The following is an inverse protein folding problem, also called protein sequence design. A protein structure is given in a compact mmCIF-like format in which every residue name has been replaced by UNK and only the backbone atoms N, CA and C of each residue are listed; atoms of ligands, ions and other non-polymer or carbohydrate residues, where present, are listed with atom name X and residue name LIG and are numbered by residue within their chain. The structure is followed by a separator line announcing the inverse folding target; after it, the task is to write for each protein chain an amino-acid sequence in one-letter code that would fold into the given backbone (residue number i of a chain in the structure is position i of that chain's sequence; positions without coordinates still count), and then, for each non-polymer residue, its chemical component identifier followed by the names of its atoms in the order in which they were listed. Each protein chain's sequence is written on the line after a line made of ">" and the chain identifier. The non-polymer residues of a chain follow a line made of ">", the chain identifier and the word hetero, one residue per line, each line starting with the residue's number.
data_IF_194409103111
#
_entry.id   IF_194409103111
#
_cell.length_a   1.000
_cell.length_b   1.000
_cell.length_c   1.000
_cell.angle_alpha   90.00
_cell.angle_beta   90.00
_cell.angle_gamma   90.00
#
_symmetry.space_group_name_H-M   'P 1'
#
loop_
_entity.id
_entity.type
_entity.pdbx_description
1 polymer ?
#
# COMPACT_ATOMS: atom_id res chain seq x y z
N UNK A 1 -35.90 39.79 -28.01
CA UNK A 1 -36.27 37.88 -27.48
C UNK A 1 -36.81 38.26 -26.11
N UNK A 2 -37.74 36.87 -26.08
CA UNK A 2 -38.27 37.40 -24.71
C UNK A 2 -37.79 36.96 -23.51
N UNK A 3 -38.08 37.90 -22.33
CA UNK A 3 -37.93 37.13 -21.14
C UNK A 3 -37.47 35.90 -20.58
N UNK A 4 -38.46 34.95 -21.13
CA UNK A 4 -38.36 33.99 -21.10
C UNK A 4 -36.97 32.60 -21.83
N UNK A 5 -36.87 33.56 -23.10
CA UNK A 5 -35.87 32.36 -23.60
C UNK A 5 -34.37 33.05 -22.83
N UNK A 6 -34.35 34.47 -22.74
CA UNK A 6 -33.46 35.07 -22.09
C UNK A 6 -32.89 33.80 -20.65
N UNK A 7 -33.61 33.91 -20.13
CA UNK A 7 -33.59 32.69 -18.89
C UNK A 7 -33.56 31.34 -19.09
N UNK A 8 -34.43 30.95 -20.34
CA UNK A 8 -33.89 29.62 -20.21
C UNK A 8 -32.21 29.43 -20.70
N UNK A 9 -32.14 30.67 -21.65
CA UNK A 9 -30.30 30.27 -22.45
C UNK A 9 -29.50 30.11 -20.52
N UNK A 10 -29.44 31.29 -19.39
CA UNK A 10 -29.18 31.48 -18.85
C UNK A 10 -29.11 30.41 -17.90
N UNK A 11 -30.23 29.63 -17.49
CA UNK A 11 -30.43 28.37 -16.42
C UNK A 11 -29.59 26.82 -17.84
N UNK A 12 -29.62 26.47 -19.14
CA UNK A 12 -29.32 26.27 -19.77
C UNK A 12 -27.29 26.34 -19.54
N UNK A 13 -26.84 27.66 -19.34
CA UNK A 13 -25.67 27.74 -19.19
C UNK A 13 -25.04 27.35 -17.99
N UNK A 14 -25.70 27.54 -16.56
CA UNK A 14 -25.52 27.03 -15.82
C UNK A 14 -25.47 25.58 -15.10
N UNK A 15 -26.47 24.78 -16.47
CA UNK A 15 -26.29 23.27 -16.43
C UNK A 15 -25.20 22.74 -16.83
N UNK A 16 -24.95 23.54 -18.13
CA UNK A 16 -23.14 23.24 -18.84
C UNK A 16 -22.16 23.23 -18.18
N UNK A 17 -22.57 24.54 -16.86
CA UNK A 17 -20.86 24.71 -16.29
C UNK A 17 -20.88 23.86 -15.59
N UNK A 18 -22.22 23.10 -14.81
CA UNK A 18 -22.31 21.95 -13.77
C UNK A 18 -21.55 20.34 -14.77
N UNK A 19 -21.66 20.42 -15.68
CA UNK A 19 -21.24 19.21 -16.53
C UNK A 19 -20.22 19.45 -17.00
N UNK A 20 -19.41 20.80 -17.14
CA UNK A 20 -18.32 21.04 -17.35
C UNK A 20 -17.01 20.89 -15.90
N UNK A 21 -17.74 20.78 -15.16
CA UNK A 21 -16.90 21.03 -13.59
C UNK A 21 -16.76 19.12 -13.64
N UNK A 22 -17.74 18.35 -13.64
CA UNK A 22 -17.60 17.24 -13.94
C UNK A 22 -16.26 16.60 -15.05
N UNK A 23 -16.39 17.38 -15.84
CA UNK A 23 -15.20 16.62 -16.81
C UNK A 23 -13.91 17.12 -16.58
N UNK A 24 -14.05 18.52 -15.51
CA UNK A 24 -12.59 19.63 -15.20
C UNK A 24 -12.93 19.90 -13.94
N UNK A 25 -12.43 19.13 -12.77
CA UNK A 25 -13.18 19.42 -11.25
C UNK A 25 -12.01 20.78 -11.14
N UNK A 26 -12.50 22.46 -11.02
CA UNK A 26 -11.73 23.23 -10.77
C UNK A 26 -12.06 23.53 -9.48
N UNK A 27 -12.30 22.51 -8.39
CA UNK A 27 -13.10 22.82 -6.72
C UNK A 27 -14.20 23.42 -6.74
N UNK A 28 -14.81 23.72 -7.75
CA UNK A 28 -16.09 23.98 -7.26
C UNK A 28 -16.22 25.64 -8.00
N UNK A 29 -15.62 26.04 -8.65
CA UNK A 29 -15.39 27.69 -9.15
C UNK A 29 -16.32 27.51 -10.68
N UNK A 30 -16.69 25.99 -11.35
CA UNK A 30 -17.91 26.44 -12.02
C UNK A 30 -19.18 26.13 -11.72
N UNK A 31 -19.32 25.70 -10.13
CA UNK A 31 -20.52 25.48 -9.40
C UNK A 31 -21.04 26.90 -8.83
N UNK A 32 -20.20 27.76 -8.70
CA UNK A 32 -20.46 29.19 -8.31
C UNK A 32 -20.89 29.60 -9.75
N UNK A 33 -20.07 30.14 -10.61
CA UNK A 33 -20.14 30.38 -11.87
C UNK A 33 -22.31 29.56 -12.55
N UNK A 34 -22.04 28.49 -12.30
CA UNK A 34 -23.67 27.86 -12.00
C UNK A 34 -24.89 28.50 -11.44
N UNK A 35 -24.71 28.34 -10.16
CA UNK A 35 -25.19 29.20 -9.37
C UNK A 35 -25.25 30.64 -9.85
N UNK A 36 -24.60 31.47 -10.08
CA UNK A 36 -24.80 32.93 -10.50
C UNK A 36 -25.72 32.68 -11.72
N UNK A 37 -25.77 32.09 -13.13
CA UNK A 37 -26.67 31.82 -14.48
C UNK A 37 -27.72 31.19 -13.68
N UNK A 38 -28.16 30.20 -12.86
CA UNK A 38 -29.39 30.16 -11.99
C UNK A 38 -30.02 31.46 -11.66
N UNK A 39 -29.21 32.35 -10.58
CA UNK A 39 -30.30 33.13 -9.80
C UNK A 39 -30.25 34.38 -10.98
N UNK A 40 -29.51 34.26 -12.02
CA UNK A 40 -29.63 35.24 -13.04
C UNK A 40 -30.89 35.09 -13.89
N UNK A 41 -31.27 33.89 -13.91
CA UNK A 41 -32.26 32.96 -14.83
C UNK A 41 -33.55 33.33 -14.08
N UNK A 42 -33.47 32.56 -13.04
CA UNK A 42 -34.82 32.87 -11.83
C UNK A 42 -35.36 34.32 -11.74
N UNK A 43 -34.52 35.14 -11.39
CA UNK A 43 -33.91 36.61 -11.12
C UNK A 43 -34.86 37.20 -12.59
N UNK A 44 -34.40 36.76 -13.40
CA UNK A 44 -34.89 37.02 -15.04
C UNK A 44 -36.65 37.04 -15.13
N UNK A 45 -36.85 35.81 -14.48
CA UNK A 45 -38.34 35.77 -14.55
C UNK A 45 -38.84 35.93 -13.50
N UNK A 46 -38.52 36.09 -12.39
CA UNK A 46 -39.41 37.12 -11.24
C UNK A 46 -39.66 38.39 -11.70
N UNK A 47 -38.71 38.96 -12.23
CA UNK A 47 -38.29 40.54 -12.55
C UNK A 47 -39.59 40.76 -14.12
N UNK A 48 -39.75 39.97 -14.40
CA UNK A 48 -40.73 40.36 -16.07
C UNK A 48 -41.95 39.56 -16.36
N UNK A 49 -42.12 38.19 -15.33
CA UNK A 49 -42.67 37.28 -15.43
C UNK A 49 -43.61 37.27 -14.23
N UNK A 50 -43.86 36.08 -14.15
CA UNK A 50 -45.66 35.68 -13.29
C UNK A 50 -44.69 35.17 -11.95
N UNK A 51 -45.37 35.45 -10.64
CA UNK A 51 -44.76 34.89 -9.83
C UNK A 51 -44.93 33.02 -9.76
N UNK A 52 -45.85 33.38 -10.48
CA UNK A 52 -46.08 31.44 -10.69
C UNK A 52 -44.63 31.09 -11.60
N UNK A 53 -44.64 31.61 -12.44
CA UNK A 53 -43.55 31.39 -13.40
C UNK A 53 -42.19 31.01 -12.52
N UNK A 54 -42.05 31.91 -11.96
CA UNK A 54 -40.90 31.77 -10.50
C UNK A 54 -40.60 30.98 -10.18
N UNK A 55 -42.13 30.16 -9.06
CA UNK A 55 -41.74 29.50 -8.02
C UNK A 55 -41.70 27.52 -9.19
N UNK A 56 -42.63 27.74 -10.45
CA UNK A 56 -42.81 26.80 -11.15
C UNK A 56 -40.52 26.63 -11.52
N UNK A 57 -39.90 27.72 -11.69
CA UNK A 57 -38.72 27.98 -12.09
C UNK A 57 -37.89 27.27 -11.13
N UNK A 58 -38.14 28.06 -9.98
CA UNK A 58 -37.58 27.44 -8.33
C UNK A 58 -37.18 26.18 -8.30
N UNK A 59 -38.86 25.37 -8.47
CA UNK A 59 -39.14 24.14 -8.27
C UNK A 59 -38.47 23.00 -9.04
N UNK A 60 -38.48 23.57 -10.40
CA UNK A 60 -37.86 22.79 -11.77
C UNK A 60 -36.36 22.72 -11.23
N UNK A 61 -35.18 23.62 -10.56
CA UNK A 61 -33.76 23.38 -10.68
C UNK A 61 -34.20 22.71 -9.35
N UNK A 62 -34.89 23.05 -8.03
CA UNK A 62 -34.42 22.31 -6.95
C UNK A 62 -35.03 21.04 -6.74
N UNK A 63 -35.84 20.40 -7.86
CA UNK A 63 -35.87 18.61 -8.43
C UNK A 63 -35.43 18.41 -9.46
N UNK A 64 -34.89 19.50 -10.80
CA UNK A 64 -34.51 18.80 -11.25
C UNK A 64 -32.99 18.45 -11.39
N UNK A 65 -32.12 19.45 -10.74
CA UNK A 65 -30.45 19.39 -10.82
C UNK A 65 -30.24 17.83 -9.62
N UNK A 66 -30.89 17.40 -8.48
CA UNK A 66 -30.96 16.71 -7.74
C UNK A 66 -30.92 14.97 -8.42
N UNK A 67 -32.41 15.07 -9.59
CA UNK A 67 -32.60 14.19 -10.13
C UNK A 67 -31.80 13.88 -11.37
N UNK A 68 -30.99 14.75 -11.92
CA UNK A 68 -30.06 14.72 -12.71
C UNK A 68 -29.29 14.30 -12.27
N UNK A 69 -28.11 14.69 -11.23
CA UNK A 69 -27.13 13.53 -10.53
C UNK A 69 -27.51 12.57 -10.10
N UNK A 70 -28.75 12.20 -9.75
CA UNK A 70 -29.03 10.80 -9.37
C UNK A 70 -28.64 9.76 -10.82
N UNK A 71 -29.72 10.27 -12.03
CA UNK A 71 -29.78 9.92 -12.78
C UNK A 71 -28.04 9.65 -14.09
N UNK A 72 -27.50 10.47 -13.65
CA UNK A 72 -26.03 10.39 -13.96
C UNK A 72 -25.48 9.74 -13.24
N UNK A 73 -24.93 9.34 -11.74
CA UNK A 73 -24.71 8.58 -11.02
C UNK A 73 -24.99 6.86 -11.41
N UNK A 74 -26.04 7.20 -11.48
CA UNK A 74 -27.05 5.38 -11.74
C UNK A 74 -26.91 4.93 -13.15
N UNK A 75 -26.82 6.45 -14.59
CA UNK A 75 -26.24 5.79 -15.61
C UNK A 75 -24.53 5.43 -15.31
N UNK A 76 -23.62 6.37 -14.78
CA UNK A 76 -22.40 5.49 -14.78
C UNK A 76 -22.09 4.48 -14.02
N UNK A 77 -23.21 4.32 -12.41
CA UNK A 77 -22.76 2.86 -12.18
C UNK A 77 -23.41 1.70 -13.31
N UNK A 78 -24.25 1.72 -13.74
CA UNK A 78 -24.70 0.77 -14.96
C UNK A 78 -23.49 0.54 -16.05
N UNK A 79 -22.62 1.55 -16.33
CA UNK A 79 -21.88 1.36 -17.22
C UNK A 79 -20.23 0.88 -16.88
N UNK A 80 -20.24 1.03 -15.43
CA UNK A 80 -19.08 0.74 -15.00
C UNK A 80 -19.32 -0.77 -13.85
N UNK A 81 -20.76 -1.08 -14.07
CA UNK A 81 -20.57 -2.68 -13.73
C UNK A 81 -20.25 -3.66 -14.90
N UNK A 82 -19.69 -3.36 -15.83
CA UNK A 82 -19.20 -4.07 -17.01
C UNK A 82 -17.70 -3.54 -17.04
N UNK A 83 -17.20 -2.81 -16.65
CA UNK A 83 -15.85 -2.88 -15.71
C UNK A 83 -15.15 -2.44 -14.57
N UNK A 84 -15.89 -3.45 -13.66
CA UNK A 84 -15.60 -3.99 -12.72
C UNK A 84 -14.29 -5.17 -13.35
N UNK A 85 -13.15 -4.30 -13.78
CA UNK A 85 -11.34 -5.15 -13.26
C UNK A 85 -11.80 -6.10 -12.22
N UNK A 86 -11.58 -6.71 -12.23
CA UNK A 86 -10.93 -7.52 -11.49
C UNK A 86 -9.80 -6.39 -10.61
N UNK A 87 -10.17 -5.52 -9.55
CA UNK A 87 -9.25 -4.91 -8.90
C UNK A 87 -8.78 -6.33 -7.81
N UNK A 88 -7.15 -6.90 -7.85
CA UNK A 88 -6.83 -7.54 -6.98
C UNK A 88 -6.52 -6.94 -5.93
N UNK A 89 -6.76 -6.23 -5.71
CA UNK A 89 -6.90 -5.01 -4.56
C UNK A 89 -8.15 -5.29 -3.19
N UNK A 90 -8.11 -6.40 -2.49
CA UNK A 90 -9.64 -6.69 -1.66
C UNK A 90 -9.89 -8.19 -1.51
N UNK A 91 -9.89 -8.58 -2.81
CA UNK A 91 -10.11 -10.26 -3.05
C UNK A 91 -8.43 -10.60 -2.94
N UNK A 92 -8.12 -10.94 -1.43
CA UNK A 92 -6.84 -11.02 -1.42
C UNK A 92 -7.59 -13.29 -1.38
N UNK A 93 -6.76 -14.40 -2.32
CA UNK A 93 -7.00 -15.27 -2.91
C UNK A 93 -8.27 -16.05 -1.92
N UNK A 94 -9.11 -16.13 -1.72
CA UNK A 94 -9.51 -17.24 -0.81
C UNK A 94 -8.62 -18.52 -0.47
N UNK A 95 -8.22 -18.53 0.64
CA UNK A 95 -6.86 -19.34 0.79
C UNK A 95 -7.30 -20.85 0.07
N UNK A 96 -5.76 -20.68 -0.84
CA UNK A 96 -6.14 -22.16 -1.76
C UNK A 96 -5.98 -23.15 -0.86
N UNK A 97 -6.35 -23.98 -0.90
CA UNK A 97 -6.90 -25.15 -0.39
C UNK A 97 -5.28 -25.81 0.24
N UNK A 98 -4.17 -25.47 -0.52
CA UNK A 98 -2.77 -25.72 0.30
C UNK A 98 -2.14 -24.93 1.28
N UNK A 99 -2.99 -23.84 1.72
CA UNK A 99 -2.50 -23.19 2.52
C UNK A 99 -3.46 -23.41 3.92
N UNK A 100 -4.28 -23.98 3.97
CA UNK A 100 -5.37 -23.75 5.12
C UNK A 100 -4.71 -25.74 5.98
N UNK A 101 -3.70 -26.24 5.55
CA UNK A 101 -3.22 -27.17 5.67
C UNK A 101 -1.73 -27.18 6.43
N UNK A 102 -1.67 -25.70 6.52
CA UNK A 102 0.02 -25.39 7.19
C UNK A 102 0.39 -24.54 8.53
N UNK A 103 -1.35 -24.93 9.08
CA UNK A 103 -1.24 -24.88 10.68
C UNK A 103 -0.48 -25.78 11.34
N UNK A 104 0.16 -25.27 12.20
CA UNK A 104 1.35 -26.11 12.71
C UNK A 104 2.61 -26.67 12.48
N UNK A 105 2.53 -26.29 10.66
CA UNK A 105 4.12 -27.35 10.11
C UNK A 105 5.27 -26.23 10.54
N UNK A 106 6.05 -26.17 9.91
CA UNK A 106 7.34 -25.62 10.64
C UNK A 106 8.01 -25.26 9.30
N UNK A 107 8.81 -24.34 8.89
CA UNK A 107 9.29 -23.50 8.05
C UNK A 107 10.53 -22.79 8.17
N UNK A 108 11.40 -22.43 7.10
CA UNK A 108 12.66 -21.42 7.00
C UNK A 108 12.06 -20.26 6.38
N UNK A 109 12.55 -18.55 6.79
CA UNK A 109 12.62 -17.56 6.44
C UNK A 109 12.88 -17.43 5.38
N UNK A 110 12.58 -17.07 4.55
CA UNK A 110 14.00 -16.75 2.73
C UNK A 110 13.81 -15.48 2.67
N UNK A 111 13.26 -14.44 3.20
CA UNK A 111 13.04 -13.22 2.94
C UNK A 111 13.35 -13.05 4.81
N UNK A 112 13.74 -11.54 5.35
CA UNK A 112 13.77 -10.99 6.02
C UNK A 112 12.36 -10.56 6.37
N UNK A 113 11.39 -11.07 7.88
CA UNK A 113 10.00 -10.81 7.74
C UNK A 113 9.52 -9.21 8.56
N UNK A 114 9.59 -8.40 7.57
CA UNK A 114 8.99 -6.63 8.46
C UNK A 114 7.76 -6.09 8.18
N UNK A 115 6.67 -6.42 8.63
CA UNK A 115 6.31 -7.95 9.54
C UNK A 115 5.82 -8.90 8.41
N UNK A 116 5.80 -8.50 6.93
CA UNK A 116 5.80 -9.11 6.23
C UNK A 116 7.22 -9.72 5.66
N UNK A 117 7.08 -11.18 4.70
CA UNK A 117 7.86 -11.38 4.26
C UNK A 117 7.67 -13.06 3.36
N UNK A 118 8.58 -13.57 3.08
CA UNK A 118 8.21 -15.14 2.22
C UNK A 118 9.25 -16.05 3.23
N UNK A 119 8.42 -17.08 3.80
CA UNK A 119 8.69 -18.47 3.88
C UNK A 119 8.70 -20.08 3.41
N UNK A 120 9.46 -20.32 3.66
CA UNK A 120 9.38 -21.53 2.63
C UNK A 120 9.15 -22.76 3.68
N UNK A 121 7.68 -23.60 3.28
CA UNK A 121 6.93 -24.95 4.34
C UNK A 121 7.45 -25.85 3.14
N UNK A 122 7.73 -27.02 2.94
CA UNK A 122 8.10 -28.34 2.79
C UNK A 122 8.65 -27.78 1.03
N UNK A 123 9.54 -27.31 0.99
CA UNK A 123 9.46 -26.78 -0.49
C UNK A 123 9.25 -25.85 -1.46
N UNK A 124 8.19 -25.10 -1.14
CA UNK A 124 7.22 -23.85 -1.51
C UNK A 124 6.77 -22.92 -0.55
N UNK A 125 7.44 -21.73 -1.32
CA UNK A 125 7.81 -20.29 -0.94
C UNK A 125 6.04 -19.99 -0.39
N UNK A 126 6.14 -19.22 0.40
CA UNK A 126 4.85 -18.74 0.52
C UNK A 126 4.71 -17.23 1.67
N UNK A 127 3.70 -16.41 1.20
CA UNK A 127 3.70 -15.13 2.19
C UNK A 127 3.26 -15.06 3.48
N UNK A 128 4.18 -14.59 4.06
CA UNK A 128 4.04 -14.65 5.72
C UNK A 128 3.92 -13.78 6.55
N UNK A 129 3.53 -13.32 7.65
CA UNK A 129 3.10 -12.76 8.76
C UNK A 129 3.90 -12.85 9.75
N UNK A 130 4.72 -12.29 10.45
CA UNK A 130 5.48 -12.62 11.79
C UNK A 130 4.14 -12.24 12.75
N UNK A 131 4.34 -12.68 13.85
CA UNK A 131 3.48 -12.62 14.92
C UNK A 131 3.71 -11.56 15.81
N UNK A 132 5.14 -11.25 15.62
CA UNK A 132 5.78 -10.46 16.80
C UNK A 132 7.01 -9.89 16.36
N UNK A 133 8.07 -9.99 16.67
CA UNK A 133 9.23 -9.73 16.28
C UNK A 133 9.82 -9.60 15.10
N UNK A 134 10.60 -8.80 14.29
CA UNK A 134 11.04 -8.51 12.95
C UNK A 134 12.14 -10.22 13.08
N UNK A 135 11.85 -11.14 11.99
CA UNK A 135 13.30 -12.06 11.91
C UNK A 135 13.65 -11.65 10.48
N UNK A 136 14.97 -12.64 10.70
CA UNK A 136 15.62 -12.42 9.35
C UNK A 136 15.41 -13.92 8.55
N UNK A 137 15.97 -13.43 7.39
CA UNK A 137 16.32 -14.80 6.64
C UNK A 137 16.99 -15.58 7.49
N UNK A 138 16.63 -17.29 6.96
CA UNK A 138 17.03 -18.36 7.51
C UNK A 138 16.78 -18.83 8.70
N UNK A 139 15.85 -18.12 9.24
CA UNK A 139 14.95 -18.42 10.74
C UNK A 139 13.90 -19.49 11.22
N UNK A 140 14.05 -20.77 11.40
CA UNK A 140 12.91 -21.79 11.94
C UNK A 140 11.53 -20.71 12.23
N UNK A 141 10.73 -21.08 11.76
CA UNK A 141 9.24 -20.19 12.07
C UNK A 141 7.95 -21.57 12.21
N UNK A 142 7.19 -21.60 13.13
CA UNK A 142 5.81 -22.41 13.10
C UNK A 142 4.88 -21.61 12.49
N UNK A 143 3.75 -21.97 11.94
CA UNK A 143 2.75 -21.49 11.36
C UNK A 143 1.97 -21.59 12.44
N UNK A 144 1.42 -20.29 13.17
CA UNK A 144 0.08 -20.13 14.15
C UNK A 144 -1.08 -20.00 13.45
N UNK A 145 -1.24 -19.12 12.27
CA UNK A 145 -2.87 -19.30 12.08
C UNK A 145 -2.04 -19.24 10.24
N UNK A 146 -3.77 -18.77 9.55
CA UNK A 146 -3.79 -18.92 8.37
C UNK A 146 -4.68 -17.58 8.15
N UNK A 147 -4.90 -16.92 7.80
CA UNK A 147 -5.50 -15.56 7.64
C UNK A 147 -5.71 -14.86 6.46
N UNK A 148 -6.64 -15.00 5.89
CA UNK A 148 -7.00 -14.28 4.26
C UNK A 148 -5.96 -14.74 3.47
N UNK A 149 -5.55 -15.95 2.92
CA UNK A 149 -4.30 -16.37 2.53
C UNK A 149 -3.13 -16.25 2.61
N UNK A 150 -2.91 -15.22 4.18
CA UNK A 150 -1.19 -15.10 4.67
C UNK A 150 -1.14 -15.44 5.77
N UNK A 151 0.14 -16.05 5.62
CA UNK A 151 0.56 -17.59 6.69
C UNK A 151 1.17 -16.61 7.83
N UNK A 152 0.66 -16.85 9.52
CA UNK A 152 1.39 -15.97 10.81
C UNK A 152 2.07 -17.12 11.07
N UNK A 153 3.14 -16.57 11.44
CA UNK A 153 4.55 -17.13 11.58
C UNK A 153 4.81 -16.78 13.35
N UNK A 154 5.10 -17.92 13.93
CA UNK A 154 6.01 -17.54 15.00
C UNK A 154 7.96 -18.01 15.08
N UNK A 155 8.54 -17.58 15.40
CA UNK A 155 10.23 -18.41 15.84
C UNK A 155 10.35 -19.23 16.52
N UNK A 156 10.54 -20.48 16.05
CA UNK A 156 10.55 -21.47 16.54
C UNK A 156 12.38 -21.42 16.74
N UNK A 157 12.55 -22.44 17.85
CA UNK A 157 13.99 -23.26 17.58
C UNK A 157 13.87 -24.26 16.45
N UNK A 158 15.34 -24.35 16.16
CA UNK A 158 15.37 -25.50 15.11
C UNK A 158 14.88 -27.03 15.54
N UNK A 159 14.23 -27.66 14.70
CA UNK A 159 13.44 -28.90 15.09
C UNK A 159 14.81 -30.11 15.20
N UNK A 160 14.63 -30.70 16.49
CA UNK A 160 15.99 -31.88 16.70
C UNK A 160 15.59 -32.55 15.96
N UNK A 161 15.18 -32.97 14.40
CA UNK A 161 14.80 -34.14 13.64
C UNK A 161 15.55 -33.77 12.52
N UNK A 162 16.15 -32.64 12.25
CA UNK A 162 16.89 -32.08 11.62
C UNK A 162 18.35 -32.59 11.34
N UNK A 163 18.84 -32.72 12.90
CA UNK A 163 20.21 -32.51 13.13
C UNK A 163 20.99 -34.06 12.77
N UNK A 164 20.46 -35.11 11.82
CA UNK A 164 20.69 -35.94 11.38
C UNK A 164 21.09 -36.43 9.91
N UNK A 165 20.52 -35.20 9.68
CA UNK A 165 21.03 -35.07 7.30
C UNK A 165 22.30 -33.64 7.87
N UNK A 166 23.00 -35.40 7.83
CA UNK A 166 24.63 -34.73 7.24
C UNK A 166 24.16 -34.16 5.39
N UNK A 167 24.98 -33.24 5.11
CA UNK A 167 24.72 -32.60 3.80
C UNK A 167 25.74 -32.82 2.90
N UNK A 168 26.60 -33.76 3.49
CA UNK A 168 27.85 -33.85 2.95
C UNK A 168 27.76 -35.51 2.35
N UNK A 169 27.18 -36.44 1.54
CA UNK A 169 27.71 -37.68 0.94
C UNK A 169 29.19 -37.52 -0.01
N UNK A 170 29.97 -37.50 0.78
CA UNK A 170 31.00 -37.95 -0.16
C UNK A 170 31.77 -39.67 0.97
N UNK A 171 31.26 -40.49 0.33
CA UNK A 171 32.05 -42.13 1.17
C UNK A 171 33.40 -42.06 0.92
N UNK A 172 33.86 -42.83 1.32
CA UNK A 172 35.20 -43.77 1.40
C UNK A 172 35.49 -44.09 2.90
N UNK A 173 35.85 -45.25 2.97
CA UNK A 173 35.75 -46.30 4.10
C UNK A 173 36.14 -45.98 5.39
N UNK A 174 36.60 -46.95 6.32
CA UNK A 174 37.07 -46.94 8.07
C UNK A 174 38.14 -47.32 8.08
N UNK A 175 38.96 -46.99 8.98
CA UNK A 175 40.34 -47.77 9.82
C UNK A 175 40.42 -46.61 11.01
N UNK A 176 40.95 -47.57 12.14
CA UNK A 176 41.06 -47.40 13.19
C UNK A 176 41.95 -46.43 14.06
N UNK A 177 41.97 -45.99 15.10
CA UNK A 177 42.64 -45.37 16.05
C UNK A 177 43.66 -45.40 16.54
N UNK A 178 45.18 -44.44 16.88
CA UNK A 178 45.96 -44.55 17.65
C UNK A 178 46.66 -43.34 17.36
N UNK A 179 46.87 -42.69 18.95
CA UNK A 179 47.84 -42.16 19.94
C UNK A 179 47.90 -40.42 19.37
N UNK A 180 48.54 -39.74 21.19
CA UNK A 180 48.88 -38.58 21.09
C UNK A 180 50.70 -38.43 21.04
N UNK A 181 50.67 -37.05 21.58
CA UNK A 181 51.83 -36.05 20.52
C UNK A 181 53.00 -36.15 21.11
N UNK A 182 53.86 -35.04 20.20
CA UNK A 182 54.21 -34.43 21.33
C UNK A 182 55.38 -33.01 21.01
N UNK A 183 55.63 -31.76 21.86
CA UNK A 183 55.14 -30.22 21.20
C UNK A 183 56.74 -29.49 21.11
N UNK A 184 56.64 -28.68 20.42
CA UNK A 184 57.45 -27.59 20.08
C UNK A 184 57.11 -26.53 18.50
N UNK A 185 57.06 -25.43 18.97
CA UNK A 185 57.53 -24.37 19.01
C UNK A 185 57.86 -22.88 18.87
N UNK A 186 57.30 -22.19 20.06
CA UNK A 186 57.38 -20.57 19.76
C UNK A 186 58.41 -20.79 20.44
N UNK A 187 59.81 -19.47 19.80
CA UNK A 187 59.30 -18.37 19.68
C UNK A 187 59.61 -17.20 19.02
N UNK A 188 59.25 -16.17 18.27
CA UNK A 188 60.27 -15.36 18.46
C UNK A 188 59.56 -13.60 18.15
N UNK A 189 59.86 -12.86 19.01
CA UNK A 189 58.99 -11.35 19.24
C UNK A 189 60.30 -10.69 18.46
N UNK A 190 60.37 -9.36 18.71
CA UNK A 190 60.78 -8.09 17.73
C UNK A 190 60.26 -7.56 16.57
N UNK A 191 59.93 -6.58 15.86
CA UNK A 191 60.40 -4.78 16.74
C UNK A 191 59.35 -4.21 16.54
N UNK A 192 58.70 -2.67 17.47
CA UNK A 192 57.94 -1.55 16.77
C UNK A 192 58.09 -0.33 16.20
N UNK A 193 57.80 -0.14 15.49
CA UNK A 193 57.82 1.41 14.85
C UNK A 193 57.57 2.31 15.46
N UNK A 194 57.90 3.45 15.68
CA UNK A 194 58.21 4.71 16.26
C UNK A 194 56.78 5.80 16.13
N UNK A 195 56.62 6.48 16.71
CA UNK A 195 55.23 7.36 16.33
C UNK A 195 55.93 8.22 15.57
N UNK A 196 54.71 9.15 14.65
CA UNK A 196 54.89 10.18 14.47
C UNK A 196 54.68 11.46 14.78
N UNK A 197 55.70 12.29 15.33
CA UNK A 197 55.02 13.29 16.08
C UNK A 197 54.25 14.59 14.96
N UNK A 198 52.83 14.78 14.62
CA UNK A 198 52.51 16.22 14.26
C UNK A 198 51.79 16.73 14.80
N UNK A 199 51.81 17.44 16.17
CA UNK A 199 51.40 18.42 16.84
C UNK A 199 51.86 19.98 16.44
N UNK A 200 51.24 20.65 15.22
CA UNK A 200 50.99 21.82 15.02
C UNK A 200 49.61 22.09 14.02
N UNK A 201 48.98 22.38 14.32
CA UNK A 201 47.65 23.17 14.03
C UNK A 201 47.19 23.56 14.95
N UNK A 202 47.08 24.06 15.62
CA UNK A 202 45.91 24.51 16.54
C UNK A 202 46.03 26.09 16.26
N UNK A 203 45.59 27.13 14.86
CA UNK A 203 45.14 28.15 15.17
C UNK A 203 43.50 28.54 15.83
N UNK A 204 43.47 29.19 16.85
CA UNK A 204 42.53 29.75 17.31
C UNK A 204 41.86 31.13 17.01
N UNK A 205 41.05 31.19 15.77
CA UNK A 205 40.17 32.59 15.57
C UNK A 205 38.94 32.96 15.82
N UNK A 206 39.12 33.46 17.26
CA UNK A 206 37.88 34.09 17.36
C UNK A 206 37.85 35.48 17.08
N UNK A 207 36.88 35.84 16.66
CA UNK A 207 36.53 37.12 16.74
C UNK A 207 35.07 37.40 16.46
N UNK A 208 34.19 38.06 17.19
CA UNK A 208 33.04 38.09 17.16
C UNK A 208 32.74 40.39 16.66
N UNK A 209 31.80 40.07 15.92
CA UNK A 209 31.25 41.56 16.09
C UNK A 209 30.31 41.61 15.28
#
# INVERSE_FOLDING_TARGET
>A
MDYLTVALILIGLGALLLVAEILVPTGGVLVVGALLFFALGVGTILYYGSTLEGVVAIAGLAVGLPAAGFAATAAWRRMSLDTALDDPVGQQPAPGAETTGLKGRTGKTVSPLRPSGSVEFDGKRVDAMTEGMMLDAGVWVRCVEVRRGQVIVRRMEEPADVADIDPTGTGAPPAEPKAAPPPSERPRAAEPKAPRDDFDDFDIGLDKT
#
